data_IF_979444025941
#
_entry.id   IF_979444025941
#
_cell.length_a   1.000
_cell.length_b   1.000
_cell.length_c   1.000
_cell.angle_alpha   90.00
_cell.angle_beta   90.00
_cell.angle_gamma   90.00
#
_symmetry.space_group_name_H-M   'P 1'
#
loop_
_entity.id
_entity.type
_entity.pdbx_description
1 polymer ?
#
# COMPACT_ATOMS: atom_id res chain seq x y z
N UNK A 1 -28.71 -70.49 23.88
CA UNK A 1 -27.63 -69.72 24.71
C UNK A 1 -26.68 -68.36 24.22
N UNK A 2 -26.90 -68.75 22.85
CA UNK A 2 -25.93 -67.42 22.71
C UNK A 2 -26.40 -65.87 22.18
N UNK A 3 -27.98 -65.72 22.00
CA UNK A 3 -28.16 -64.32 22.24
C UNK A 3 -28.10 -63.49 23.24
N UNK A 4 -27.85 -63.65 24.37
CA UNK A 4 -27.63 -62.85 25.51
C UNK A 4 -26.03 -62.44 25.80
N UNK A 5 -25.18 -63.47 24.86
CA UNK A 5 -23.53 -62.41 24.88
C UNK A 5 -23.75 -61.06 23.97
N UNK A 6 -24.11 -61.02 22.96
CA UNK A 6 -23.97 -60.40 22.16
C UNK A 6 -24.41 -58.66 22.15
N UNK A 7 -25.71 -58.20 23.53
CA UNK A 7 -26.07 -57.15 23.83
C UNK A 7 -24.94 -56.92 25.02
N UNK A 8 -24.23 -57.69 25.58
CA UNK A 8 -23.06 -57.48 26.44
C UNK A 8 -22.24 -56.92 25.98
N UNK A 9 -21.83 -57.28 24.92
CA UNK A 9 -20.74 -56.81 24.28
C UNK A 9 -20.67 -55.46 23.32
N UNK A 10 -22.38 -55.16 23.16
CA UNK A 10 -22.54 -53.94 22.41
C UNK A 10 -22.83 -52.88 23.99
N UNK A 11 -23.01 -52.81 24.74
CA UNK A 11 -22.83 -52.11 26.26
C UNK A 11 -21.44 -51.53 26.19
N UNK A 12 -20.51 -52.79 26.60
CA UNK A 12 -19.28 -52.31 26.66
C UNK A 12 -18.45 -51.39 25.67
N UNK A 13 -18.90 -51.57 24.27
CA UNK A 13 -18.64 -50.79 23.24
C UNK A 13 -19.16 -49.39 23.08
N UNK A 14 -20.15 -49.36 23.61
CA UNK A 14 -20.60 -48.11 24.25
C UNK A 14 -19.88 -47.14 25.17
N UNK A 15 -19.51 -48.29 26.17
CA UNK A 15 -18.80 -47.25 27.41
C UNK A 15 -17.46 -47.19 27.24
N UNK A 16 -17.13 -47.81 26.03
CA UNK A 16 -15.59 -47.42 25.71
C UNK A 16 -15.69 -45.87 25.02
N UNK A 17 -16.53 -45.90 24.14
CA UNK A 17 -16.56 -44.35 23.62
C UNK A 17 -16.60 -43.42 24.13
N UNK A 18 -17.40 -43.52 25.48
CA UNK A 18 -18.23 -42.39 26.39
C UNK A 18 -16.52 -42.14 27.61
N UNK A 19 -15.48 -43.16 27.25
CA UNK A 19 -14.23 -43.18 28.25
C UNK A 19 -13.28 -42.53 27.58
N UNK A 20 -12.94 -41.58 26.02
CA UNK A 20 -11.83 -40.70 25.43
C UNK A 20 -11.89 -39.29 26.62
N UNK A 21 -11.79 -39.58 27.59
CA UNK A 21 -11.83 -38.56 28.14
C UNK A 21 -10.88 -37.06 27.58
N UNK A 22 -11.62 -35.92 27.16
CA UNK A 22 -11.23 -34.91 27.28
C UNK A 22 -10.47 -34.67 28.17
N UNK A 23 -8.88 -35.00 27.96
CA UNK A 23 -8.26 -34.08 28.95
C UNK A 23 -8.01 -32.83 28.95
N UNK A 24 -8.15 -31.79 29.56
CA UNK A 24 -7.77 -30.58 29.67
C UNK A 24 -6.65 -30.48 29.51
N UNK A 25 -5.85 -30.38 28.25
CA UNK A 25 -5.13 -29.80 27.50
C UNK A 25 -4.70 -28.41 28.41
N UNK A 26 -4.05 -28.11 29.43
CA UNK A 26 -3.90 -27.02 30.09
C UNK A 26 -3.80 -25.84 29.17
N UNK A 27 -4.91 -24.64 29.30
CA UNK A 27 -5.11 -23.56 28.20
C UNK A 27 -4.22 -22.86 28.98
N UNK A 28 -2.99 -22.61 28.67
CA UNK A 28 -1.87 -21.11 28.58
C UNK A 28 -2.89 -20.38 28.38
N UNK A 29 -2.75 -19.40 29.73
CA UNK A 29 -3.83 -18.46 29.08
C UNK A 29 -3.49 -17.33 28.35
N UNK A 30 -4.21 -17.59 27.02
CA UNK A 30 -4.50 -16.55 25.65
C UNK A 30 -4.17 -15.21 26.74
N UNK A 31 -3.43 -14.61 26.49
CA UNK A 31 -3.58 -12.95 26.84
C UNK A 31 -4.43 -12.28 26.33
N UNK A 32 -5.83 -12.01 26.99
CA UNK A 32 -6.62 -11.34 26.68
C UNK A 32 -6.59 -10.21 25.39
N UNK A 33 -7.52 -9.87 24.48
CA UNK A 33 -7.43 -8.83 23.65
C UNK A 33 -6.99 -7.87 24.41
N UNK A 34 -6.96 -7.63 25.67
CA UNK A 34 -7.35 -5.73 26.20
C UNK A 34 -5.75 -6.10 27.05
N UNK A 35 -5.18 -6.89 26.65
CA UNK A 35 -3.80 -6.90 26.70
C UNK A 35 -2.35 -6.12 25.95
N UNK A 36 -2.71 -6.53 24.77
CA UNK A 36 -1.95 -5.49 23.84
C UNK A 36 -2.83 -4.13 23.18
N UNK A 37 -2.60 -3.04 23.59
CA UNK A 37 -2.46 -2.28 22.76
C UNK A 37 -1.80 -1.63 21.77
N UNK A 38 -2.91 -1.27 20.37
CA UNK A 38 -2.30 -1.42 18.91
C UNK A 38 -3.14 -0.13 18.80
N UNK A 39 -1.72 1.06 18.46
CA UNK A 39 -1.79 2.66 17.85
C UNK A 39 -1.60 2.62 16.43
N UNK A 40 -2.27 2.77 15.29
CA UNK A 40 -1.34 3.18 13.96
C UNK A 40 -1.78 4.42 13.55
N UNK A 41 -0.47 4.86 12.90
CA UNK A 41 -0.95 5.88 12.15
C UNK A 41 -0.13 6.11 11.19
N UNK A 42 -0.83 6.03 9.60
CA UNK A 42 -0.23 6.03 8.69
C UNK A 42 0.53 7.58 8.19
N UNK A 43 1.50 7.47 7.62
CA UNK A 43 2.11 8.64 7.01
C UNK A 43 1.16 9.56 6.13
N UNK A 44 1.10 10.38 5.81
CA UNK A 44 0.66 11.44 4.74
C UNK A 44 -0.40 11.28 4.33
N UNK A 45 -1.35 11.16 6.32
CA UNK A 45 -2.79 11.15 6.14
C UNK A 45 -3.02 9.81 5.17
N UNK A 46 -2.45 8.95 5.13
CA UNK A 46 -3.02 7.95 4.65
C UNK A 46 -2.31 7.54 2.78
N UNK A 47 -2.16 9.22 2.39
CA UNK A 47 -2.43 8.95 0.50
C UNK A 47 -1.09 8.24 0.49
N UNK A 48 -1.75 7.55 -0.99
CA UNK A 48 -0.88 6.87 -1.28
C UNK A 48 -0.80 6.22 -2.84
N UNK A 49 0.27 6.35 -3.62
CA UNK A 49 0.08 6.14 -5.49
C UNK A 49 0.40 4.82 -5.41
N UNK A 50 0.11 3.86 -6.66
CA UNK A 50 0.23 2.60 -6.77
C UNK A 50 1.53 2.64 -7.14
N UNK A 51 2.22 1.26 -6.11
CA UNK A 51 3.98 1.23 -6.17
C UNK A 51 4.16 1.88 -5.87
N UNK A 52 3.65 2.94 -4.79
CA UNK A 52 4.98 3.85 -3.85
C UNK A 52 4.37 3.16 -2.47
N UNK A 53 5.69 3.07 -1.54
CA UNK A 53 5.84 2.62 -0.45
C UNK A 53 4.82 3.88 0.81
N UNK A 54 4.36 3.18 1.49
CA UNK A 54 3.31 3.89 2.61
C UNK A 54 3.96 3.57 3.94
N UNK A 55 4.24 4.12 4.58
CA UNK A 55 5.22 4.26 6.21
C UNK A 55 3.95 4.24 7.22
N UNK A 56 4.01 3.19 8.36
CA UNK A 56 3.00 3.80 9.06
C UNK A 56 4.00 3.39 10.56
N UNK A 57 3.16 4.60 11.01
CA UNK A 57 3.55 4.40 12.63
C UNK A 57 2.95 3.74 13.93
N UNK A 58 3.92 2.73 14.11
CA UNK A 58 2.74 1.64 14.60
C UNK A 58 3.09 1.72 16.39
N UNK A 59 2.32 1.92 17.06
CA UNK A 59 2.85 1.56 18.70
C UNK A 59 2.23 0.23 18.77
N UNK A 60 3.12 -0.79 19.69
CA UNK A 60 2.44 -1.26 20.52
C UNK A 60 2.81 -1.40 21.98
N UNK A 61 1.74 -1.82 22.76
CA UNK A 61 1.96 -1.63 24.08
C UNK A 61 1.59 -3.20 24.88
N UNK A 62 2.40 -3.71 25.31
CA UNK A 62 2.08 -5.18 25.91
C UNK A 62 1.68 -4.76 27.67
N UNK A 63 0.42 -5.33 28.25
CA UNK A 63 0.30 -4.91 29.49
C UNK A 63 0.49 -6.59 30.53
N UNK A 64 0.15 -6.94 29.58
CA UNK A 64 -0.07 -8.86 29.74
C UNK A 64 1.24 -10.11 30.06
N UNK A 65 1.27 -11.03 29.42
CA UNK A 65 2.70 -11.55 29.38
C UNK A 65 3.66 -11.57 28.48
N UNK A 66 4.56 -12.22 28.88
CA UNK A 66 5.56 -12.13 27.60
C UNK A 66 4.94 -12.65 26.36
N UNK A 67 5.26 -11.92 25.73
CA UNK A 67 4.91 -12.28 23.95
C UNK A 67 5.94 -12.19 22.57
N UNK A 68 6.55 -13.31 21.57
CA UNK A 68 6.94 -12.67 20.73
C UNK A 68 5.94 -12.52 19.42
N UNK A 69 5.27 -11.57 19.59
CA UNK A 69 4.94 -10.77 18.38
C UNK A 69 5.35 -10.79 16.94
N UNK A 70 4.27 -10.68 15.78
CA UNK A 70 4.80 -10.05 14.16
C UNK A 70 3.85 -9.28 14.07
N UNK A 71 4.11 -7.88 13.90
CA UNK A 71 3.63 -7.00 13.36
C UNK A 71 2.84 -6.86 11.83
N UNK A 72 2.17 -6.90 11.15
CA UNK A 72 1.79 -7.30 9.93
C UNK A 72 0.77 -6.40 9.52
N UNK A 73 1.56 -5.31 8.56
CA UNK A 73 0.58 -4.41 7.69
C UNK A 73 0.32 -4.97 6.15
N UNK A 74 -1.29 -4.87 5.65
CA UNK A 74 -2.09 -5.57 4.80
C UNK A 74 -2.35 -4.44 3.96
N UNK A 75 -1.70 -4.17 2.85
CA UNK A 75 -2.20 -2.91 1.70
C UNK A 75 -2.46 -3.64 0.37
N UNK A 76 -2.74 -4.93 0.29
CA UNK A 76 -2.75 -6.00 -0.92
C UNK A 76 -1.88 -6.97 -0.68
N UNK A 77 -0.19 -6.54 -0.58
CA UNK A 77 0.99 -7.54 -0.09
C UNK A 77 0.64 -7.12 1.56
N UNK A 78 1.43 -8.42 1.83
CA UNK A 78 1.84 -8.72 3.46
C UNK A 78 3.18 -8.30 3.61
N UNK A 79 2.88 -7.45 4.72
CA UNK A 79 4.84 -6.43 5.04
C UNK A 79 4.72 -7.25 6.60
N UNK A 80 5.77 -7.66 7.42
CA UNK A 80 6.10 -8.61 8.70
C UNK A 80 7.13 -7.81 9.17
N UNK A 81 6.88 -7.69 10.54
CA UNK A 81 7.85 -7.64 11.01
C UNK A 81 8.31 -8.11 12.77
N UNK A 82 9.36 -8.67 12.83
CA UNK A 82 9.35 -9.37 13.87
C UNK A 82 9.23 -8.38 15.06
N UNK A 83 8.47 -8.61 16.42
CA UNK A 83 8.54 -7.57 17.35
C UNK A 83 8.64 -8.76 19.09
N UNK A 84 9.30 -8.52 19.86
CA UNK A 84 9.74 -8.99 20.79
C UNK A 84 9.07 -8.15 21.85
N UNK A 85 7.92 -8.29 22.93
CA UNK A 85 7.37 -7.66 23.81
C UNK A 85 7.48 -8.12 24.64
N UNK A 86 7.89 -7.94 25.69
CA UNK A 86 8.15 -8.46 27.16
C UNK A 86 6.59 -7.34 27.71
N UNK A 87 6.46 -7.98 28.82
CA UNK A 87 5.59 -7.60 29.83
C UNK A 87 6.01 -5.82 30.35
N UNK A 88 4.86 -4.81 30.05
CA UNK A 88 5.27 -3.89 30.21
C UNK A 88 5.79 -2.94 29.23
N UNK A 89 5.81 -3.71 28.35
CA UNK A 89 6.84 -3.53 27.00
C UNK A 89 5.99 -2.17 26.12
N UNK A 90 6.40 -0.85 25.99
CA UNK A 90 5.96 -0.26 24.81
C UNK A 90 6.97 -0.11 23.36
N UNK A 91 6.39 -0.26 22.53
CA UNK A 91 7.38 -0.15 21.40
C UNK A 91 7.02 0.08 19.89
N UNK A 92 7.98 0.95 19.63
CA UNK A 92 7.02 1.68 18.25
C UNK A 92 8.31 1.56 17.31
N UNK A 93 7.61 1.38 16.32
CA UNK A 93 8.24 0.79 14.66
C UNK A 93 7.73 1.28 13.90
N UNK A 94 8.42 1.97 12.43
CA UNK A 94 7.76 2.18 11.60
C UNK A 94 7.72 0.99 10.34
N UNK A 95 6.51 0.55 9.54
CA UNK A 95 6.23 -0.67 9.11
C UNK A 95 6.25 0.10 7.62
N UNK A 96 6.79 0.06 6.52
CA UNK A 96 6.86 0.19 5.20
C UNK A 96 6.27 -0.47 4.03
N UNK A 97 4.63 -0.24 3.80
CA UNK A 97 3.61 -1.01 3.41
C UNK A 97 4.28 -0.80 1.95
N UNK A 98 4.31 -1.10 0.44
CA UNK A 98 4.55 -0.96 -0.64
C UNK A 98 2.76 -1.41 -0.78
N UNK A 99 1.82 0.00 -1.66
CA UNK A 99 1.15 -0.20 -2.00
C UNK A 99 0.78 -1.07 -3.19
N UNK A 100 -0.34 -2.03 -3.22
CA UNK A 100 -0.75 -2.16 -4.37
C UNK A 100 -1.61 -2.06 -5.52
N UNK A 101 -1.55 -1.97 -6.42
CA UNK A 101 -1.95 -1.19 -7.71
C UNK A 101 -3.62 -1.44 -7.41
N UNK A 102 -4.48 -2.26 -6.67
CA UNK A 102 -5.58 -2.37 -6.77
C UNK A 102 -6.43 -1.38 -5.52
N UNK A 103 -7.53 -0.68 -5.85
CA UNK A 103 -8.11 0.28 -5.49
C UNK A 103 -8.47 0.00 -3.71
N UNK A 104 -7.55 0.19 -3.09
CA UNK A 104 -8.10 0.39 -1.25
C UNK A 104 -8.39 1.29 -0.38
N UNK A 105 -9.60 1.15 0.44
CA UNK A 105 -9.47 2.01 1.22
C UNK A 105 -9.20 2.19 2.35
N UNK A 106 -8.90 0.77 3.14
CA UNK A 106 -8.67 0.62 4.52
C UNK A 106 -7.28 -0.41 4.07
N UNK A 107 -6.17 -0.06 4.72
CA UNK A 107 -4.74 -0.94 5.13
C UNK A 107 -5.43 -1.59 6.68
N UNK A 108 -5.44 -2.96 6.36
CA UNK A 108 -5.09 -3.98 7.54
C UNK A 108 -4.05 -4.36 8.76
N UNK A 109 -3.92 -3.77 10.07
CA UNK A 109 -2.71 -4.09 10.54
C UNK A 109 -3.14 -4.93 11.38
N UNK A 110 -2.42 -5.77 12.07
CA UNK A 110 -2.66 -6.71 13.20
C UNK A 110 -1.20 -6.88 13.33
N UNK A 111 -1.37 -7.26 14.76
CA UNK A 111 -0.51 -8.58 15.76
C UNK A 111 -0.66 -9.69 15.84
N UNK A 112 0.33 -10.34 15.78
CA UNK A 112 0.13 -11.42 15.63
C UNK A 112 0.63 -12.79 16.50
N UNK A 113 0.39 -13.66 17.08
CA UNK A 113 1.68 -14.60 17.76
C UNK A 113 1.20 -16.07 17.66
N UNK A 114 2.07 -16.58 16.72
CA UNK A 114 1.73 -17.64 16.14
C UNK A 114 0.82 -17.65 15.33
N UNK A 115 -0.36 -18.47 15.27
CA UNK A 115 -1.44 -18.73 14.63
C UNK A 115 -2.31 -17.51 14.82
N UNK A 116 -2.29 -17.09 16.57
CA UNK A 116 -3.05 -15.96 17.28
C UNK A 116 -3.04 -15.08 16.89
N UNK A 117 -4.41 -14.26 16.16
CA UNK A 117 -4.64 -13.15 16.12
C UNK A 117 -4.44 -12.21 17.48
N UNK A 118 -3.78 -11.82 18.22
CA UNK A 118 -3.85 -10.68 19.22
C UNK A 118 -4.62 -9.31 19.11
N UNK A 119 -4.28 -8.60 18.27
CA UNK A 119 -4.87 -7.26 18.03
C UNK A 119 -5.39 -7.33 16.54
N UNK A 120 -6.07 -6.35 15.89
CA UNK A 120 -6.68 -5.68 15.03
C UNK A 120 -7.22 -4.28 14.81
N UNK A 121 -6.54 -3.39 13.54
CA UNK A 121 -6.73 -2.23 13.59
C UNK A 121 -6.64 -2.43 11.79
N UNK A 122 -7.88 -1.22 11.42
CA UNK A 122 -8.11 -0.76 10.02
C UNK A 122 -7.76 0.82 9.80
N UNK A 123 -7.18 1.04 9.51
CA UNK A 123 -6.63 2.47 9.19
C UNK A 123 -7.37 2.88 7.49
N UNK A 124 -8.19 4.02 7.33
CA UNK A 124 -8.39 4.62 6.27
C UNK A 124 -7.00 4.86 5.14
N UNK A 125 -7.55 4.89 4.08
CA UNK A 125 -5.89 4.94 2.87
C UNK A 125 -6.75 5.78 2.22
N UNK A 126 -6.21 6.83 1.17
CA UNK A 126 -6.35 7.09 -0.21
C UNK A 126 -5.45 6.68 -1.27
N UNK A 127 -6.26 6.67 -2.23
CA UNK A 127 -5.28 6.08 -3.22
C UNK A 127 -5.40 7.68 -4.19
N UNK A 128 -4.07 7.88 -4.48
CA UNK A 128 -4.01 9.11 -5.52
C UNK A 128 -3.29 8.73 -6.94
N UNK A 129 -4.59 8.90 -8.06
CA UNK A 129 -4.37 8.35 -9.66
C UNK A 129 -3.37 8.79 -9.67
N UNK A 130 -2.75 8.09 -10.75
CA UNK A 130 -1.19 8.18 -11.41
C UNK A 130 -0.92 9.39 -11.60
N UNK A 131 -1.92 9.72 -12.50
CA UNK A 131 -1.40 11.43 -13.12
C UNK A 131 -1.70 12.76 -11.97
N UNK A 132 -1.79 12.28 -10.82
CA UNK A 132 -1.82 13.42 -9.72
C UNK A 132 -0.37 13.22 -9.38
N UNK A 133 0.28 14.79 -9.70
CA UNK A 133 1.82 15.22 -9.03
C UNK A 133 1.36 15.40 -7.41
N UNK A 134 2.29 15.25 -6.80
CA UNK A 134 2.03 14.97 -5.42
C UNK A 134 3.51 16.07 -4.83
N UNK A 135 3.43 17.22 -4.05
CA UNK A 135 4.41 17.72 -3.75
C UNK A 135 4.55 18.43 -2.38
N UNK A 136 5.18 17.56 -1.68
CA UNK A 136 5.31 17.99 -0.23
C UNK A 136 6.19 19.20 0.28
N UNK A 137 5.77 19.85 1.15
CA UNK A 137 6.48 21.43 1.95
C UNK A 137 6.66 21.07 3.18
N UNK A 138 7.57 21.45 3.74
CA UNK A 138 8.59 21.59 4.78
C UNK A 138 8.90 22.82 5.16
N UNK A 139 7.78 24.12 6.00
CA UNK A 139 8.72 25.34 5.78
C UNK A 139 7.81 26.00 7.06
N UNK A 140 8.49 27.15 7.46
CA UNK A 140 8.43 27.86 8.49
C UNK A 140 7.07 28.46 8.47
N UNK A 141 7.33 29.29 7.46
CA UNK A 141 5.45 29.88 6.85
C UNK A 141 5.07 28.89 5.84
N UNK A 142 3.73 28.99 5.37
CA UNK A 142 3.07 28.20 4.71
C UNK A 142 3.34 28.62 3.07
N UNK A 143 3.48 27.83 2.02
CA UNK A 143 3.67 27.95 0.85
C UNK A 143 2.61 28.04 0.57
N UNK A 144 1.89 28.96 -0.54
CA UNK A 144 1.15 29.31 -1.20
C UNK A 144 1.63 28.92 -2.89
N UNK A 145 1.93 28.04 -3.27
CA UNK A 145 1.90 27.56 -4.65
C UNK A 145 0.59 27.08 -5.91
N UNK A 146 0.49 28.36 -6.55
CA UNK A 146 -0.60 28.67 -7.41
C UNK A 146 -0.50 27.09 -7.95
N UNK A 147 -1.93 26.41 -8.17
CA UNK A 147 -2.33 25.24 -8.83
C UNK A 147 -2.53 25.47 -10.39
N UNK A 148 -1.40 25.13 -10.70
CA UNK A 148 -1.18 24.81 -11.98
C UNK A 148 -2.81 24.56 -12.77
N UNK A 149 -3.40 25.50 -13.72
CA UNK A 149 -4.53 24.76 -14.61
C UNK A 149 -4.26 23.85 -15.15
N UNK A 150 -5.52 22.95 -15.04
CA UNK A 150 -5.34 21.61 -15.00
C UNK A 150 -5.38 21.16 -16.94
N UNK A 151 -3.83 21.62 -17.33
CA UNK A 151 -3.53 21.37 -18.25
C UNK A 151 -3.56 19.76 -18.50
N UNK A 152 -3.83 19.43 -19.64
CA UNK A 152 -3.71 17.98 -20.03
C UNK A 152 -3.91 17.27 -18.76
N UNK A 153 -4.96 17.09 -18.08
CA UNK A 153 -5.57 16.45 -17.01
C UNK A 153 -4.45 15.93 -16.25
N UNK A 154 -3.60 16.89 -15.68
CA UNK A 154 -2.74 16.72 -14.35
C UNK A 154 -3.45 17.52 -13.49
N UNK A 155 -2.96 16.26 -12.24
CA UNK A 155 -3.90 16.73 -11.22
C UNK A 155 -2.73 17.25 -10.05
N UNK A 156 -2.88 18.30 -8.72
CA UNK A 156 -1.79 18.54 -7.89
C UNK A 156 -2.26 18.42 -7.01
N UNK A 157 -2.05 17.89 -5.72
CA UNK A 157 -1.29 17.45 -4.31
C UNK A 157 -0.84 18.00 -3.58
N UNK A 158 -1.11 19.11 -2.69
CA UNK A 158 0.11 19.08 -1.88
C UNK A 158 -0.53 19.09 -0.40
N UNK A 159 0.58 18.57 0.43
CA UNK A 159 0.70 18.05 1.58
C UNK A 159 1.72 18.47 1.99
N UNK A 160 1.41 19.50 3.67
CA UNK A 160 2.42 20.16 4.66
C UNK A 160 2.91 19.28 5.07
N UNK A 161 4.32 19.20 5.39
CA UNK A 161 4.54 18.34 6.34
C UNK A 161 5.62 18.78 7.32
N UNK A 162 5.90 18.10 8.67
CA UNK A 162 6.72 18.27 9.57
C UNK A 162 8.21 17.74 9.28
N UNK A 163 8.94 17.28 10.59
CA UNK A 163 10.23 16.88 10.28
C UNK A 163 9.77 15.73 10.96
N UNK A 164 8.73 15.39 11.96
CA UNK A 164 8.20 13.90 11.95
C UNK A 164 7.58 12.81 11.12
N UNK A 165 6.97 14.03 10.26
CA UNK A 165 6.54 12.96 8.48
C UNK A 165 7.36 12.67 7.52
N UNK A 166 9.04 13.11 7.93
CA UNK A 166 10.28 12.67 6.97
C UNK A 166 10.48 11.26 7.39
N UNK A 167 10.42 9.79 6.95
CA UNK A 167 10.49 8.56 6.70
C UNK A 167 12.35 8.60 7.33
N UNK A 168 12.67 7.46 7.64
CA UNK A 168 13.95 6.84 8.03
C UNK A 168 14.60 6.18 6.75
N UNK A 169 13.94 6.33 5.56
CA UNK A 169 14.07 5.38 4.29
C UNK A 169 13.77 5.99 3.18
N UNK A 170 14.41 6.68 2.42
CA UNK A 170 14.16 7.21 1.08
C UNK A 170 12.68 6.49 0.66
N UNK A 171 12.61 5.11 0.71
CA UNK A 171 11.35 4.47 -0.32
C UNK A 171 10.55 5.05 0.40
N UNK A 172 10.03 5.54 1.20
CA UNK A 172 8.97 6.09 2.31
C UNK A 172 8.46 7.34 1.58
N UNK A 173 9.51 8.22 0.92
CA UNK A 173 9.57 9.42 -0.10
C UNK A 173 8.60 9.28 -1.10
N UNK A 174 8.60 8.12 -1.70
CA UNK A 174 8.48 7.56 -3.03
C UNK A 174 6.95 8.05 -3.26
N UNK A 175 5.85 8.75 -3.12
CA UNK A 175 4.79 9.61 -2.98
C UNK A 175 5.34 10.90 -3.40
N UNK A 176 6.01 11.22 -3.22
CA UNK A 176 6.43 12.55 -3.47
C UNK A 176 7.09 12.42 -4.70
N UNK A 177 6.82 13.35 -5.59
CA UNK A 177 7.83 14.12 -6.82
C UNK A 177 8.65 15.31 -6.62
N UNK A 178 8.06 16.02 -5.53
CA UNK A 178 8.98 17.35 -5.28
C UNK A 178 9.04 17.71 -3.84
N UNK A 179 10.00 17.57 -2.84
CA UNK A 179 10.24 18.07 -1.81
C UNK A 179 10.28 19.16 -1.37
N UNK A 180 9.59 20.63 -1.15
CA UNK A 180 9.71 22.00 -0.65
C UNK A 180 10.40 22.01 0.97
N UNK A 181 11.41 22.54 1.28
CA UNK A 181 11.94 23.49 2.29
C UNK A 181 12.17 24.44 2.64
N UNK A 182 11.60 25.71 2.95
CA UNK A 182 11.50 26.76 3.16
C UNK A 182 11.81 26.90 4.55
N UNK A 183 13.19 27.72 4.96
CA UNK A 183 13.14 28.18 6.15
C UNK A 183 12.97 27.56 7.36
N UNK A 184 12.51 26.24 7.47
CA UNK A 184 12.04 25.55 8.73
C UNK A 184 13.33 24.77 8.84
N UNK A 185 13.63 24.49 10.13
CA UNK A 185 14.62 23.79 10.87
C UNK A 185 14.90 22.53 10.81
N UNK A 186 15.60 22.42 9.59
CA UNK A 186 16.12 20.95 9.57
C UNK A 186 16.91 20.42 10.28
N UNK A 187 17.32 21.44 11.40
CA UNK A 187 17.84 20.90 12.68
C UNK A 187 17.14 19.51 12.70
N UNK A 188 16.36 19.58 13.52
CA UNK A 188 15.37 18.37 14.40
C UNK A 188 15.70 16.77 13.31
N UNK A 189 15.73 16.91 12.00
CA UNK A 189 16.16 16.07 11.38
C UNK A 189 17.15 14.86 11.46
N UNK A 190 16.70 13.41 11.72
CA UNK A 190 18.13 12.72 11.91
C UNK A 190 19.03 12.48 11.03
N UNK A 191 20.12 12.18 11.60
CA UNK A 191 21.18 11.34 10.27
C UNK A 191 20.34 10.79 8.99
N UNK A 192 19.34 9.34 9.73
CA UNK A 192 18.76 8.84 9.15
C UNK A 192 17.92 9.18 7.87
N UNK A 193 17.24 10.49 8.77
CA UNK A 193 15.97 11.52 7.76
C UNK A 193 16.83 12.19 6.61
N UNK A 194 17.92 12.42 6.94
CA UNK A 194 18.68 13.01 6.38
C UNK A 194 19.62 12.56 5.12
N UNK A 195 19.25 11.21 5.19
CA UNK A 195 20.15 10.40 4.51
C UNK A 195 19.30 9.81 3.34
N UNK A 196 17.81 9.43 3.99
CA UNK A 196 16.89 9.11 3.33
C UNK A 196 16.50 10.34 2.48
N UNK A 197 16.71 11.90 2.30
CA UNK A 197 16.34 12.77 1.22
C UNK A 197 17.35 12.82 0.65
N UNK A 198 18.50 12.29 0.44
CA UNK A 198 19.73 12.04 -0.51
C UNK A 198 19.30 10.48 -1.16
N UNK A 199 18.84 9.46 -0.46
CA UNK A 199 18.81 8.28 -1.34
C UNK A 199 17.52 8.42 -2.09
N UNK A 200 16.16 9.70 -1.86
CA UNK A 200 14.80 9.47 -2.53
C UNK A 200 15.64 10.53 -3.93
N UNK A 201 16.17 11.53 -3.55
CA UNK A 201 16.59 12.37 -4.74
C UNK A 201 17.12 11.84 -5.51
N UNK A 202 17.99 10.58 -5.05
CA UNK A 202 18.97 9.78 -5.78
C UNK A 202 18.00 9.03 -7.12
N UNK A 203 16.82 8.52 -6.51
CA UNK A 203 16.22 7.69 -7.18
C UNK A 203 15.31 8.09 -7.94
N UNK A 204 15.09 9.57 -7.85
CA UNK A 204 14.00 10.04 -8.85
C UNK A 204 13.55 11.84 -8.31
N UNK A 205 13.11 11.52 -7.03
CA UNK A 205 12.91 12.98 -6.39
C UNK A 205 13.41 14.32 -6.87
N UNK A 206 12.72 15.31 -6.62
CA UNK A 206 12.85 16.64 -7.05
C UNK A 206 13.46 17.19 -5.49
N UNK A 207 14.41 17.76 -5.00
CA UNK A 207 14.25 18.38 -3.80
C UNK A 207 14.50 20.02 -4.14
N UNK A 208 13.64 21.47 -3.64
CA UNK A 208 13.98 22.31 -3.64
C UNK A 208 13.99 23.01 -2.27
N UNK A 209 15.27 23.26 -2.03
CA UNK A 209 15.72 24.36 -1.05
C UNK A 209 15.62 26.01 -1.08
N UNK A 210 14.74 26.57 -0.21
CA UNK A 210 14.66 28.00 0.23
C UNK A 210 14.70 28.94 1.07
N UNK A 211 14.60 29.86 0.88
CA UNK A 211 14.65 30.66 2.56
C UNK A 211 15.83 31.48 2.57
N UNK A 212 15.73 32.39 3.32
CA UNK A 212 16.78 33.24 4.56
C UNK A 212 17.88 32.16 5.19
N UNK A 213 17.79 31.47 5.60
CA UNK A 213 18.69 30.80 6.50
C UNK A 213 18.87 29.19 5.66
N UNK A 214 19.28 29.33 3.97
CA UNK A 214 19.60 28.06 3.49
C UNK A 214 20.82 27.65 4.20
N UNK A 215 22.11 28.60 4.47
CA UNK A 215 23.28 27.71 4.80
C UNK A 215 23.22 27.08 6.03
N UNK A 216 21.86 27.01 7.10
CA UNK A 216 22.00 26.35 8.00
C UNK A 216 21.47 25.17 7.36
N UNK A 217 20.38 25.10 6.49
CA UNK A 217 19.78 23.85 5.94
C UNK A 217 20.85 23.12 4.89
N UNK A 218 21.86 23.81 4.47
CA UNK A 218 22.58 23.18 3.58
C UNK A 218 23.56 22.13 4.33
N UNK A 219 23.87 22.75 4.98
CA UNK A 219 24.81 22.37 6.60
C UNK A 219 24.37 20.82 7.10
N UNK A 220 23.31 21.07 7.43
CA UNK A 220 21.77 19.33 7.98
C UNK A 220 21.89 18.95 6.90
N UNK A 221 22.22 19.03 5.55
CA UNK A 221 21.65 17.79 4.58
C UNK A 221 23.67 17.37 3.96
N UNK A 222 23.38 16.35 3.44
CA UNK A 222 24.26 15.34 3.63
C UNK A 222 25.48 16.14 1.99
N UNK A 223 26.74 15.41 1.90
CA UNK A 223 27.34 16.60 1.22
C UNK A 223 27.17 16.40 0.27
N UNK A 224 26.49 15.30 -0.65
CA UNK A 224 26.00 14.62 -2.22
C UNK A 224 25.08 15.96 -2.58
N UNK A 225 24.30 16.55 -1.39
CA UNK A 225 22.87 17.81 -1.77
C UNK A 225 23.43 19.04 -1.28
N UNK A 226 24.95 19.59 -0.81
CA UNK A 226 25.04 20.56 -0.73
C UNK A 226 26.08 21.23 -2.08
N UNK A 227 24.82 22.20 -2.38
CA UNK A 227 25.15 22.78 -3.57
C UNK A 227 25.98 24.32 -3.81
N UNK A 228 25.89 24.40 -2.80
CA UNK A 228 26.91 26.26 -2.49
C UNK A 228 27.17 26.36 -1.84
N UNK A 229 28.06 27.66 -1.18
CA UNK A 229 28.27 28.04 -0.06
C UNK A 229 27.27 29.71 -0.61
N UNK A 230 27.29 30.28 1.22
CA UNK A 230 26.74 31.77 0.76
C UNK A 230 27.69 32.40 0.86
N UNK A 231 27.69 33.57 0.38
CA UNK A 231 28.72 35.25 0.11
C UNK A 231 28.13 35.98 0.65
N UNK A 232 27.98 37.23 -0.26
CA UNK A 232 27.94 38.67 0.34
C UNK A 232 25.60 38.54 0.34
N UNK A 233 25.83 39.64 1.15
CA UNK A 233 24.03 39.91 -0.24
C UNK A 233 24.08 39.93 -1.24
N UNK A 234 23.49 39.59 -2.22
CA UNK A 234 22.93 40.06 -3.56
C UNK A 234 22.64 41.35 -3.41
N UNK A 235 22.60 42.08 -4.64
CA UNK A 235 21.80 43.49 -5.01
C UNK A 235 20.44 42.80 -4.96
N UNK A 236 19.73 44.30 -4.59
CA UNK A 236 17.99 44.20 -4.64
C UNK A 236 17.98 44.45 -6.07
N UNK A 237 17.92 43.16 -6.95
CA UNK A 237 17.28 43.44 -8.55
C UNK A 237 16.33 42.12 -8.63
N UNK A 238 15.52 42.74 -9.78
CA UNK A 238 14.73 41.28 -10.19
C UNK A 238 15.54 40.01 -10.29
N UNK A 239 15.14 38.53 -10.16
CA UNK A 239 15.69 37.46 -10.10
C UNK A 239 15.12 36.91 -11.29
N UNK A 240 16.06 36.82 -12.38
CA UNK A 240 15.97 36.39 -13.58
C UNK A 240 15.06 34.84 -14.03
N UNK A 241 14.86 34.14 -13.02
CA UNK A 241 14.03 32.82 -12.77
C UNK A 241 12.34 33.39 -12.75
N UNK A 242 12.35 34.56 -12.40
CA UNK A 242 10.95 35.24 -12.22
C UNK A 242 10.79 36.38 -13.37
N UNK A 243 10.61 36.53 -14.45
CA UNK A 243 10.38 37.45 -15.61
C UNK A 243 9.45 37.78 -15.49
N UNK A 244 8.08 37.38 -14.34
CA UNK A 244 6.95 37.75 -14.81
C UNK A 244 6.43 38.28 -13.42
N UNK A 245 7.40 38.54 -12.52
CA UNK A 245 7.18 39.59 -11.43
C UNK A 245 7.55 40.96 -11.73
N UNK A 246 8.42 41.11 -12.67
CA UNK A 246 9.11 42.64 -13.59
C UNK A 246 9.96 43.04 -12.55
N UNK A 247 10.22 44.21 -12.91
CA UNK A 247 10.94 44.95 -12.13
C UNK A 247 10.59 45.37 -10.28
N UNK A 248 9.39 45.57 -10.46
CA UNK A 248 8.43 45.58 -9.27
C UNK A 248 8.79 44.67 -7.84
N UNK A 249 8.82 43.48 -8.00
CA UNK A 249 9.08 42.59 -7.35
C UNK A 249 10.77 42.49 -7.11
N UNK A 250 11.53 42.81 -5.59
CA UNK A 250 12.94 42.97 -5.18
C UNK A 250 12.56 41.42 -4.08
N UNK A 251 13.40 40.38 -4.45
CA UNK A 251 13.09 39.50 -3.00
C UNK A 251 14.62 39.94 -2.79
N UNK A 252 14.68 39.52 -1.45
CA UNK A 252 15.52 39.56 -0.53
C UNK A 252 17.05 38.39 -0.64
N UNK A 253 17.96 38.59 -1.50
CA UNK A 253 18.41 37.19 -1.46
C UNK A 253 20.05 37.42 -1.45
N UNK A 254 21.03 36.17 -0.89
CA UNK A 254 22.00 36.25 -0.58
C UNK A 254 22.75 35.52 -1.90
N UNK A 255 24.17 36.25 -2.45
CA UNK A 255 24.92 35.50 -3.26
C UNK A 255 24.97 33.96 -3.19
N UNK A 256 25.02 33.28 -3.80
CA UNK A 256 25.76 31.98 -3.59
C UNK A 256 27.07 31.54 -4.77
N UNK A 257 27.93 30.94 -4.27
CA UNK A 257 29.19 30.28 -4.58
C UNK A 257 28.75 29.01 -5.25
N UNK A 258 28.55 28.45 -6.42
CA UNK A 258 28.38 27.24 -6.71
C UNK A 258 29.38 26.16 -6.88
N UNK A 259 28.70 25.32 -5.73
CA UNK A 259 30.04 24.05 -5.84
C UNK A 259 30.29 23.47 -7.23
N UNK A 260 31.64 22.52 -7.27
CA UNK A 260 31.63 22.01 -8.73
C UNK A 260 30.52 20.98 -9.33
N UNK A 261 30.26 21.11 -10.65
CA UNK A 261 29.06 20.35 -11.04
C UNK A 261 27.92 21.54 -10.87
N UNK A 262 27.89 22.19 -10.15
CA UNK A 262 26.95 22.75 -9.81
C UNK A 262 26.48 23.92 -11.33
N UNK A 263 24.94 24.18 -11.43
CA UNK A 263 24.80 25.44 -12.44
C UNK A 263 24.01 26.41 -11.95
N UNK A 264 24.42 27.29 -11.98
CA UNK A 264 23.48 28.52 -11.56
C UNK A 264 22.02 28.70 -12.84
N UNK A 265 20.89 28.87 -12.11
CA UNK A 265 19.54 28.96 -12.54
C UNK A 265 18.71 30.02 -12.27
N UNK A 266 19.57 30.87 -10.61
CA UNK A 266 18.45 32.17 -10.81
C UNK A 266 19.72 33.17 -10.54
N UNK A 267 19.75 34.36 -11.41
CA UNK A 267 20.72 35.51 -11.10
C UNK A 267 19.98 36.77 -10.20
N UNK A 268 20.67 37.53 -10.17
CA UNK A 268 19.72 38.83 -9.53
C UNK A 268 20.82 40.24 -9.45
N UNK A 269 20.97 41.16 -10.06
CA UNK A 269 21.89 42.22 -10.62
C UNK A 269 23.43 41.74 -10.87
N UNK A 270 23.49 40.53 -11.30
CA UNK A 270 24.51 39.44 -11.85
C UNK A 270 24.97 38.76 -10.68
N UNK A 271 24.97 38.64 -9.30
CA UNK A 271 25.13 37.87 -8.57
C UNK A 271 24.48 36.64 -8.66
N UNK A 272 24.83 35.26 -8.86
CA UNK A 272 24.00 33.92 -8.63
C UNK A 272 23.40 34.31 -7.42
N UNK A 273 21.87 33.51 -7.17
CA UNK A 273 20.93 33.56 -6.19
C UNK A 273 20.38 32.54 -6.16
N UNK A 274 20.19 31.46 -7.23
CA UNK A 274 19.94 30.11 -7.28
C UNK A 274 20.56 28.89 -8.29
N UNK A 275 21.16 28.17 -7.47
CA UNK A 275 21.87 26.59 -8.19
C UNK A 275 20.85 25.38 -8.20
N UNK A 276 21.16 24.73 -9.29
CA UNK A 276 21.09 23.29 -9.56
C UNK A 276 21.60 22.49 -10.03
N UNK A 277 21.67 21.47 -9.27
CA UNK A 277 22.30 20.00 -9.66
C UNK A 277 21.45 18.35 -9.93
N UNK A 278 22.05 17.77 -10.90
CA UNK A 278 21.26 17.02 -11.45
C UNK A 278 21.82 15.63 -9.90
N UNK A 279 21.17 14.82 -9.21
CA UNK A 279 21.58 14.15 -8.20
C UNK A 279 21.23 12.37 -8.72
N UNK A 280 22.18 11.45 -8.83
CA UNK A 280 20.86 10.33 -10.00
C UNK A 280 19.97 10.52 -10.71
N UNK A 281 18.81 10.06 -10.32
CA UNK A 281 17.63 10.60 -11.59
C UNK A 281 17.03 11.32 -11.62
N UNK A 282 17.10 12.30 -9.72
CA UNK A 282 16.50 13.14 -9.62
C UNK A 282 17.42 14.46 -9.87
N UNK A 283 17.11 15.88 -9.02
CA UNK A 283 17.54 17.04 -8.78
C UNK A 283 17.58 17.67 -7.33
N UNK A 284 18.52 18.45 -7.23
CA UNK A 284 18.52 19.30 -6.11
C UNK A 284 18.73 21.00 -6.65
N UNK A 285 17.47 21.95 -6.37
CA UNK A 285 17.82 23.28 -6.75
C UNK A 285 17.64 24.14 -4.91
N UNK A 286 19.08 24.55 -5.00
CA UNK A 286 18.81 25.49 -3.92
C UNK A 286 18.34 27.28 -4.26
N UNK A 287 17.64 27.92 -3.66
CA UNK A 287 17.40 29.00 -3.70
C UNK A 287 17.81 29.89 -2.61
N UNK A 288 18.26 31.24 -3.05
CA UNK A 288 18.89 31.77 -1.44
C UNK A 288 17.82 33.12 -1.25
N UNK A 289 16.69 32.54 -1.24
CA UNK A 289 15.55 33.46 -1.18
C UNK A 289 13.80 32.78 -0.71
N UNK A 290 13.05 33.41 0.12
CA UNK A 290 12.24 32.43 0.28
C UNK A 290 11.22 31.97 -0.68
N UNK A 291 10.90 31.26 -0.69
CA UNK A 291 9.37 30.88 -1.11
C UNK A 291 8.22 31.12 -0.99
N UNK A 292 8.11 31.00 0.13
CA UNK A 292 7.05 31.67 0.85
C UNK A 292 6.67 33.18 1.02
N UNK A 293 7.50 33.71 0.18
CA UNK A 293 7.09 35.41 0.34
C UNK A 293 5.45 35.62 -0.70
N UNK A 294 5.50 37.14 -0.42
CA UNK A 294 4.02 37.29 -0.72
C UNK A 294 4.08 37.26 -2.04
N UNK A 295 5.34 37.95 -2.82
CA UNK A 295 5.54 38.37 -4.47
C UNK A 295 5.04 36.85 -5.37
N UNK A 296 5.84 36.26 -4.53
CA UNK A 296 5.97 34.40 -5.39
C UNK A 296 4.20 33.78 -5.44
N UNK A 297 3.56 34.43 -4.17
CA UNK A 297 1.94 33.62 -3.82
C UNK A 297 1.27 34.55 -5.11
N UNK A 298 1.30 35.56 -5.80
CA UNK A 298 0.81 36.30 -6.15
C UNK A 298 0.85 36.18 -7.91
N UNK A 299 1.95 34.89 -7.96
CA UNK A 299 2.10 34.92 -9.76
C UNK A 299 1.05 34.06 -10.22
N UNK A 300 0.56 34.41 -11.37
CA UNK A 300 0.17 33.00 -12.12
C UNK A 300 0.19 31.76 -11.81
N UNK A 301 -0.36 30.61 -12.25
CA UNK A 301 -0.10 29.17 -12.31
C UNK A 301 0.43 29.03 -13.38
N UNK A 302 0.60 29.59 -14.65
CA UNK A 302 0.77 29.45 -15.66
C UNK A 302 2.24 30.56 -15.79
N UNK A 303 2.80 31.26 -14.91
CA UNK A 303 3.83 31.88 -14.65
C UNK A 303 4.83 30.07 -15.40
N UNK A 304 5.92 31.04 -16.15
CA UNK A 304 6.60 29.52 -16.84
C UNK A 304 7.77 29.84 -15.44
N UNK A 305 8.43 30.29 -14.57
CA UNK A 305 8.74 29.77 -13.27
C UNK A 305 8.40 28.58 -13.08
N UNK A 306 6.90 28.49 -12.60
CA UNK A 306 6.22 27.05 -11.91
C UNK A 306 6.66 25.88 -12.98
N UNK A 307 6.88 26.24 -14.42
CA UNK A 307 6.68 25.02 -15.31
C UNK A 307 8.34 24.58 -15.17
N UNK A 308 9.22 25.57 -15.13
CA UNK A 308 10.73 25.11 -15.02
C UNK A 308 11.40 24.86 -13.43
N UNK A 309 10.52 25.37 -12.48
CA UNK A 309 10.76 24.58 -11.31
C UNK A 309 10.44 23.32 -11.18
N UNK A 310 9.10 23.18 -11.10
CA UNK A 310 8.25 22.14 -10.93
C UNK A 310 8.97 21.21 -12.08
N UNK A 311 9.45 20.38 -12.48
CA UNK A 311 9.91 19.65 -13.60
C UNK A 311 9.15 17.97 -13.28
N UNK A 312 8.20 18.30 -12.88
CA UNK A 312 7.33 16.79 -12.99
C UNK A 312 7.78 15.51 -13.68
N UNK A 313 7.89 13.91 -13.52
CA UNK A 313 8.83 13.54 -14.21
C UNK A 313 7.42 13.03 -15.29
N UNK A 314 7.42 12.56 -16.38
CA UNK A 314 6.70 12.06 -16.83
C UNK A 314 6.64 10.43 -16.64
N UNK A 315 5.84 10.23 -15.94
CA UNK A 315 5.17 8.45 -15.08
C UNK A 315 5.24 7.64 -16.83
N UNK A 316 5.77 6.98 -16.46
CA UNK A 316 5.64 5.72 -18.11
C UNK A 316 4.05 5.38 -17.73
N UNK A 317 3.23 5.00 -18.48
CA UNK A 317 2.11 4.43 -18.69
C UNK A 317 1.47 3.57 -17.35
N UNK A 318 2.70 2.60 -16.95
CA UNK A 318 2.50 1.66 -16.31
C UNK A 318 2.07 1.88 -14.96
N UNK A 319 2.96 3.33 -14.61
CA UNK A 319 3.25 3.89 -13.28
C UNK A 319 1.70 5.20 -13.16
N UNK A 320 1.10 5.07 -14.24
CA UNK A 320 -0.39 5.89 -14.58
C UNK A 320 -1.61 4.96 -14.24
N UNK A 321 -1.50 3.98 -13.34
CA UNK A 321 -2.05 2.98 -13.01
C UNK A 321 -2.59 2.56 -14.61
N UNK A 322 -2.39 2.23 -15.63
CA UNK A 322 -2.65 1.21 -16.35
C UNK A 322 -1.66 -0.17 -16.13
N UNK A 323 -2.58 -1.08 -15.52
CA UNK A 323 -2.45 -2.31 -14.70
C UNK A 323 -0.92 -2.97 -15.43
N UNK A 324 0.33 -2.85 -15.23
CA UNK A 324 1.41 -3.80 -15.91
C UNK A 324 0.40 -5.19 -16.69
N UNK A 325 1.16 -5.61 -17.62
CA UNK A 325 1.03 -7.01 -18.63
C UNK A 325 0.28 -8.39 -17.74
N UNK A 326 1.72 -8.59 -16.69
CA UNK A 326 1.35 -9.13 -15.71
C UNK A 326 0.21 -9.09 -14.63
N UNK A 327 -0.35 -8.09 -13.70
CA UNK A 327 -1.13 -7.84 -13.20
C UNK A 327 -2.05 -7.74 -13.81
N UNK A 328 -2.66 -7.29 -15.26
CA UNK A 328 -3.49 -7.80 -15.92
C UNK A 328 -3.98 -9.17 -16.18
N UNK A 329 -2.60 -9.71 -16.32
CA UNK A 329 -2.97 -11.28 -16.94
C UNK A 329 -3.39 -12.04 -15.45
N UNK A 330 -2.83 -11.37 -14.30
CA UNK A 330 -2.97 -11.80 -13.31
C UNK A 330 -4.47 -12.48 -12.83
N UNK A 331 -4.92 -10.63 -12.92
CA UNK A 331 -6.33 -10.45 -12.90
C UNK A 331 -7.29 -11.42 -13.38
N UNK A 332 -7.13 -10.90 -15.15
CA UNK A 332 -7.96 -11.90 -16.26
C UNK A 332 -8.03 -13.37 -15.88
N UNK A 333 -6.98 -13.70 -15.21
CA UNK A 333 -7.08 -15.20 -14.84
C UNK A 333 -7.57 -15.45 -13.33
N UNK A 334 -7.32 -14.85 -12.43
CA UNK A 334 -8.14 -14.55 -11.31
C UNK A 334 -9.87 -14.70 -11.69
N UNK A 335 -10.12 -13.53 -12.19
CA UNK A 335 -11.84 -13.52 -13.14
C UNK A 335 -12.06 -14.66 -13.70
N UNK A 336 -10.93 -15.30 -14.65
CA UNK A 336 -11.76 -16.66 -15.27
C UNK A 336 -11.28 -17.66 -15.03
N UNK A 337 -10.58 -18.11 -13.71
CA UNK A 337 -11.27 -19.16 -12.68
C UNK A 337 -12.23 -18.45 -11.89
N UNK A 338 -12.81 -17.53 -11.66
CA UNK A 338 -13.70 -17.41 -10.49
C UNK A 338 -15.12 -17.44 -11.70
N UNK A 339 -15.04 -17.19 -12.80
CA UNK A 339 -16.44 -17.29 -13.98
C UNK A 339 -16.22 -18.68 -14.27
N UNK A 340 -14.97 -19.97 -14.16
CA UNK A 340 -15.15 -21.03 -15.08
C UNK A 340 -16.48 -21.48 -14.71
N UNK A 341 -17.78 -21.69 -16.20
CA UNK A 341 -18.49 -22.48 -16.03
C UNK A 341 -18.92 -23.53 -15.17
N UNK A 342 -17.89 -24.13 -14.83
CA UNK A 342 -17.40 -26.06 -14.44
C UNK A 342 -18.50 -26.49 -13.36
N UNK A 343 -18.87 -24.91 -12.45
CA UNK A 343 -19.35 -25.14 -10.97
C UNK A 343 -20.94 -24.46 -11.14
N UNK A 344 -21.40 -24.58 -12.48
CA UNK A 344 -22.62 -24.82 -12.40
C UNK A 344 -23.06 -26.24 -11.65
N UNK A 345 -23.40 -26.38 -10.98
CA UNK A 345 -23.93 -27.57 -10.44
C UNK A 345 -25.19 -28.00 -10.56
N UNK A 346 -26.20 -28.91 -10.93
CA UNK A 346 -26.86 -28.72 -11.93
C UNK A 346 -27.86 -28.73 -10.35
N UNK A 347 -28.99 -28.08 -10.40
CA UNK A 347 -29.71 -28.06 -9.58
C UNK A 347 -30.22 -29.04 -8.65
N UNK A 348 -29.68 -29.38 -7.33
CA UNK A 348 -29.97 -30.88 -6.82
C UNK A 348 -31.27 -31.43 -7.11
N UNK A 349 -32.58 -30.40 -7.03
CA UNK A 349 -33.81 -31.13 -7.50
C UNK A 349 -33.61 -31.92 -8.89
N UNK A 350 -32.89 -31.56 -10.12
CA UNK A 350 -32.60 -32.73 -11.20
C UNK A 350 -31.75 -34.01 -11.03
N UNK A 351 -31.11 -33.82 -10.33
CA UNK A 351 -30.41 -34.54 -9.76
C UNK A 351 -31.11 -35.95 -8.87
N UNK A 352 -31.69 -35.22 -7.64
CA UNK A 352 -32.86 -36.23 -7.46
C UNK A 352 -33.96 -36.73 -7.88
N UNK A 353 -34.58 -35.92 -9.00
CA UNK A 353 -35.31 -36.16 -9.62
C UNK A 353 -34.58 -37.47 -10.84
N UNK A 354 -33.38 -37.11 -11.64
CA UNK A 354 -32.68 -38.64 -12.27
C UNK A 354 -32.77 -39.50 -11.33
N UNK A 355 -32.19 -39.63 -10.20
CA UNK A 355 -31.98 -40.87 -8.90
C UNK A 355 -33.43 -41.45 -8.57
N UNK A 356 -34.51 -40.66 -8.53
CA UNK A 356 -35.82 -41.46 -8.26
C UNK A 356 -36.21 -42.16 -9.58
N UNK A 357 -35.97 -41.11 -10.74
CA UNK A 357 -36.42 -41.73 -11.90
C UNK A 357 -36.08 -42.94 -12.30
N UNK A 358 -34.67 -43.45 -11.73
CA UNK A 358 -33.80 -44.45 -12.07
C UNK A 358 -34.12 -45.23 -11.04
N UNK A 359 -34.17 -45.46 -10.18
CA UNK A 359 -34.63 -46.10 -8.86
C UNK A 359 -35.99 -46.92 -9.03
N UNK A 360 -36.79 -46.12 -9.60
CA UNK A 360 -38.45 -46.59 -10.21
C UNK A 360 -38.27 -47.56 -11.24
N UNK A 361 -37.55 -46.82 -12.49
CA UNK A 361 -37.27 -47.64 -13.51
C UNK A 361 -36.92 -48.96 -13.36
N UNK A 362 -35.22 -49.14 -12.51
CA UNK A 362 -34.77 -50.22 -12.09
C UNK A 362 -35.53 -51.04 -11.22
N UNK A 363 -36.29 -50.66 -10.11
CA UNK A 363 -36.96 -51.60 -9.33
C UNK A 363 -38.00 -51.94 -9.51
N UNK A 364 -39.06 -51.21 -9.59
CA UNK A 364 -40.26 -51.83 -9.64
C UNK A 364 -40.75 -51.78 -11.13
N UNK A 365 -40.25 -50.72 -11.68
CA UNK A 365 -40.81 -50.65 -12.95
C UNK A 365 -40.01 -52.33 -14.39
N UNK A 366 -38.93 -51.90 -13.95
CA UNK A 366 -38.00 -53.47 -14.72
C UNK A 366 -38.57 -53.93 -14.04
N UNK A 367 -38.77 -54.76 -12.89
CA UNK A 367 -39.87 -56.09 -12.12
C UNK A 367 -40.98 -56.27 -12.82
N UNK A 368 -41.84 -55.12 -12.58
CA UNK A 368 -43.34 -55.10 -13.06
C UNK A 368 -43.18 -55.75 -14.47
N UNK A 369 -42.17 -55.07 -15.16
CA UNK A 369 -42.37 -55.86 -16.71
C UNK A 369 -41.90 -57.15 -16.83
N UNK A 370 -40.95 -57.17 -16.23
CA UNK A 370 -40.32 -58.64 -16.45
C UNK A 370 -41.51 -59.61 -15.81
N UNK A 371 -42.19 -59.23 -14.81
CA UNK A 371 -43.15 -60.13 -14.33
C UNK A 371 -44.57 -60.36 -15.26
N UNK A 372 -44.58 -59.37 -16.03
CA UNK A 372 -45.99 -59.33 -17.06
C UNK A 372 -45.46 -60.46 -18.38
N UNK A 373 -44.00 -60.31 -18.68
CA UNK A 373 -43.45 -61.16 -19.82
C UNK A 373 -43.18 -62.41 -19.06
N UNK A 374 -43.45 -62.98 -17.85
CA UNK A 374 -43.09 -64.23 -17.14
C UNK A 374 -41.14 -64.75 -17.58
N UNK A 375 -40.79 -63.92 -17.22
CA UNK A 375 -39.21 -63.46 -18.08
C UNK A 375 -38.19 -63.26 -17.01
N UNK A 376 -38.98 -62.78 -15.66
CA UNK A 376 -37.83 -62.70 -14.51
C UNK A 376 -36.75 -62.99 -14.38
N UNK A 377 -36.18 -64.01 -14.96
CA UNK A 377 -35.08 -64.74 -15.05
C UNK A 377 -33.49 -63.90 -16.40
N UNK A 378 -34.29 -62.60 -16.74
CA UNK A 378 -33.91 -62.23 -17.61
C UNK A 378 -33.72 -60.76 -17.10
N UNK A 379 -33.44 -60.61 -15.72
CA UNK A 379 -33.46 -59.37 -14.90
C UNK A 379 -31.61 -59.24 -14.95
N UNK A 380 -30.94 -60.00 -15.16
CA UNK A 380 -29.49 -60.18 -15.25
C UNK A 380 -28.90 -59.30 -16.29
N UNK A 381 -29.85 -59.53 -17.31
CA UNK A 381 -29.41 -58.56 -18.59
C UNK A 381 -30.37 -57.34 -18.65
N UNK A 382 -31.29 -57.23 -18.54
CA UNK A 382 -32.30 -56.08 -18.19
C UNK A 382 -31.62 -54.74 -17.35
N UNK A 383 -31.12 -54.84 -16.50
CA UNK A 383 -30.71 -54.06 -15.23
C UNK A 383 -29.37 -53.55 -16.07
N UNK A 384 -28.25 -54.30 -16.10
CA UNK A 384 -27.28 -53.01 -16.97
C UNK A 384 -27.22 -52.87 -18.44
N UNK A 385 -27.87 -53.53 -18.89
CA UNK A 385 -28.95 -52.44 -19.96
C UNK A 385 -29.49 -51.03 -20.01
N UNK A 386 -30.42 -51.30 -19.32
CA UNK A 386 -31.39 -50.17 -18.54
C UNK A 386 -30.57 -49.21 -18.08
N UNK A 387 -29.14 -49.64 -17.02
CA UNK A 387 -28.42 -48.38 -16.84
C UNK A 387 -27.34 -47.89 -17.27
N UNK A 388 -27.26 -48.52 -18.63
CA UNK A 388 -26.26 -48.22 -19.63
C UNK A 388 -26.97 -47.25 -20.58
N UNK A 389 -28.07 -47.38 -20.72
CA UNK A 389 -28.79 -46.20 -21.14
C UNK A 389 -29.03 -44.97 -20.84
N UNK A 390 -29.53 -45.70 -19.37
CA UNK A 390 -30.21 -44.29 -18.68
C UNK A 390 -28.22 -43.41 -18.39
N UNK A 391 -27.64 -43.88 -17.99
CA UNK A 391 -26.33 -43.25 -17.98
C UNK A 391 -25.52 -42.72 -19.37
N UNK A 392 -26.24 -42.95 -20.43
CA UNK A 392 -26.07 -42.30 -22.05
C UNK A 392 -26.53 -40.95 -22.02
N UNK A 393 -27.83 -41.14 -21.36
CA UNK A 393 -28.86 -40.47 -21.64
C UNK A 393 -29.02 -39.32 -20.81
N UNK A 394 -28.33 -39.34 -19.21
CA UNK A 394 -27.73 -38.52 -17.73
C UNK A 394 -26.94 -37.35 -18.59
N UNK A 395 -25.33 -38.27 -19.56
CA UNK A 395 -24.33 -38.08 -20.00
C UNK A 395 -25.29 -36.87 -21.05
N UNK A 396 -25.96 -37.03 -22.43
CA UNK A 396 -26.45 -36.18 -23.63
C UNK A 396 -27.01 -35.59 -22.91
N UNK A 397 -27.62 -35.32 -21.83
CA UNK A 397 -28.27 -33.90 -21.38
C UNK A 397 -27.75 -32.98 -19.88
N UNK A 398 -26.73 -33.59 -19.76
CA UNK A 398 -25.87 -32.92 -18.79
C UNK A 398 -24.43 -32.29 -19.91
#
# INVERSE_FOLDING_TARGET
MRRRHLCSLLWILVLLIGAIGVWPSGVRAIAAPDDIQLTVQPFFEGRYRASSWLPFRISVANTGADVNAVVSVQTGSLFQTALELPRGAQKNVVVYAQASAGFRRTATVRVVAGETELQKVEVPITNLAGSTHVIGTLSAQPLTLPKPPNQQNRKFEMLTLTGADLPERGEGLSLFDVLMLDGAPLTDLSVAQQQALADWVRTGGQLIIGGTKLDLALEQLPEPLRLATLGAPAPTAPISLFPELGQAATLTATALVPGEGVRPVAMAGGATVGVQRPFGKGRVTALSFSLATPELAQLPAEASFWSQLLRFRSLPAEMMGVLSPDDMQAQQLGFALMTLPVLAIPPLGVLAGLLGAYLLIVGPGLYLLLRRLDRQAWGWVAIPLVTLLFTLGAYAYG
#
